data_IF_466634948583
#
_entry.id   IF_466634948583
#
_cell.length_a   1.000
_cell.length_b   1.000
_cell.length_c   1.000
_cell.angle_alpha   90.00
_cell.angle_beta   90.00
_cell.angle_gamma   90.00
#
_symmetry.space_group_name_H-M   'P 1'
#
loop_
_entity.id
_entity.type
_entity.pdbx_description
1 polymer ?
#
# COMPACT_ATOMS: atom_id res chain seq x y z
N UNK A 1 -1.28 16.26 20.30
CA UNK A 1 -1.42 15.33 19.19
C UNK A 1 -0.94 16.01 17.66
N UNK A 2 -0.46 15.38 16.72
CA UNK A 2 -0.07 15.73 15.49
C UNK A 2 -1.05 16.50 14.58
N UNK A 3 -0.81 17.82 14.02
CA UNK A 3 -2.16 18.19 13.18
C UNK A 3 -1.85 17.59 11.84
N UNK A 4 -2.52 16.40 11.55
CA UNK A 4 -2.74 15.79 10.30
C UNK A 4 -2.84 16.79 8.92
N UNK A 5 -3.77 17.84 9.33
CA UNK A 5 -4.50 18.47 8.15
C UNK A 5 -2.88 19.76 7.97
N UNK A 6 -2.27 20.12 8.87
CA UNK A 6 -1.15 20.70 8.96
C UNK A 6 0.05 19.89 8.02
N UNK A 7 0.29 19.09 8.76
CA UNK A 7 1.49 17.76 7.83
C UNK A 7 0.84 17.40 6.66
N UNK A 8 -0.18 17.07 5.89
CA UNK A 8 -0.62 16.97 4.67
C UNK A 8 -0.79 18.57 3.58
N UNK A 9 -1.00 19.64 4.00
CA UNK A 9 -0.64 21.03 3.64
C UNK A 9 1.06 21.03 3.57
N UNK A 10 1.83 20.53 4.39
CA UNK A 10 3.17 20.51 4.57
C UNK A 10 3.77 20.02 3.43
N UNK A 11 3.68 18.32 3.57
CA UNK A 11 3.80 17.21 2.84
C UNK A 11 3.54 17.84 1.29
N UNK A 12 2.37 18.41 0.86
CA UNK A 12 1.94 18.70 -0.39
C UNK A 12 3.19 19.95 -1.00
N UNK A 13 2.86 21.04 -0.74
CA UNK A 13 4.35 22.49 -0.52
C UNK A 13 5.43 21.44 -1.02
N UNK A 14 6.48 20.82 0.02
CA UNK A 14 7.23 20.30 -0.18
C UNK A 14 7.35 19.24 -1.11
N UNK A 15 6.46 18.82 -1.65
CA UNK A 15 6.56 17.65 -2.88
C UNK A 15 6.62 18.21 -4.08
N UNK A 16 6.14 19.84 -4.20
CA UNK A 16 6.63 20.70 -5.19
C UNK A 16 7.91 21.31 -5.21
N UNK A 17 8.46 21.63 -4.14
CA UNK A 17 9.59 22.14 -3.91
C UNK A 17 10.77 21.41 -4.12
N UNK A 18 10.88 19.59 -4.06
CA UNK A 18 11.55 19.13 -3.75
C UNK A 18 12.23 18.53 -4.78
N UNK A 19 13.85 18.49 -4.57
CA UNK A 19 14.36 18.18 -5.75
C UNK A 19 15.48 16.97 -5.20
N UNK A 20 15.40 16.01 -5.62
CA UNK A 20 16.32 14.72 -5.28
C UNK A 20 18.01 15.34 -5.15
N UNK A 21 18.70 14.47 -4.02
CA UNK A 21 19.99 14.80 -3.79
C UNK A 21 20.87 13.82 -3.95
N UNK A 22 20.44 12.77 -4.28
CA UNK A 22 20.83 11.63 -4.55
C UNK A 22 20.42 10.24 -6.07
N UNK A 23 21.02 9.34 -6.14
CA UNK A 23 20.23 8.64 -7.00
C UNK A 23 19.31 7.49 -6.91
N UNK A 24 18.19 7.46 -7.07
CA UNK A 24 17.09 6.87 -6.55
C UNK A 24 16.86 5.68 -7.59
N UNK A 25 17.60 5.80 -8.96
CA UNK A 25 16.88 5.08 -10.22
C UNK A 25 17.35 3.60 -9.67
N UNK A 26 18.63 2.84 -9.21
CA UNK A 26 18.43 1.90 -8.83
C UNK A 26 17.16 0.97 -8.46
N UNK A 27 17.18 1.66 -7.19
CA UNK A 27 15.91 0.74 -6.29
C UNK A 27 14.59 1.04 -7.14
N UNK A 28 14.20 2.30 -7.51
CA UNK A 28 12.90 2.77 -8.23
C UNK A 28 12.82 1.31 -9.53
N UNK A 29 14.14 1.23 -10.31
CA UNK A 29 13.85 -0.03 -10.99
C UNK A 29 13.22 -1.11 -10.42
N UNK A 30 14.00 -1.54 -9.40
CA UNK A 30 13.40 -2.66 -8.84
C UNK A 30 12.13 -2.77 -8.00
N UNK A 31 11.74 -1.54 -7.82
CA UNK A 31 10.72 -1.31 -7.12
C UNK A 31 9.13 -1.75 -8.10
N UNK A 32 9.84 -0.94 -9.30
CA UNK A 32 9.09 -1.01 -10.47
C UNK A 32 8.72 -2.17 -11.58
N UNK A 33 9.92 -3.36 -11.69
CA UNK A 33 10.08 -4.33 -12.19
C UNK A 33 8.70 -5.11 -12.15
N UNK A 34 8.42 -5.86 -13.73
CA UNK A 34 7.25 -6.22 -13.89
C UNK A 34 6.84 -7.26 -12.77
N UNK A 35 7.76 -8.11 -12.46
CA UNK A 35 7.25 -9.07 -11.27
C UNK A 35 7.17 -8.14 -9.80
N UNK A 36 7.95 -7.41 -9.30
CA UNK A 36 7.32 -6.77 -7.88
C UNK A 36 6.11 -6.10 -8.30
N UNK A 37 6.27 -5.00 -9.48
CA UNK A 37 4.90 -4.50 -9.62
C UNK A 37 3.66 -5.36 -9.75
N UNK A 38 3.50 -6.51 -9.94
CA UNK A 38 2.53 -7.68 -10.57
C UNK A 38 1.84 -7.85 -8.83
N UNK A 39 2.68 -8.16 -7.94
CA UNK A 39 3.14 -8.56 -6.46
C UNK A 39 2.22 -7.47 -5.89
N UNK A 40 2.69 -6.08 -5.90
CA UNK A 40 2.13 -4.78 -5.43
C UNK A 40 0.70 -4.64 -5.72
N UNK A 41 0.70 -4.58 -7.36
CA UNK A 41 -0.96 -4.37 -7.44
C UNK A 41 -1.70 -5.45 -7.64
N UNK A 42 -1.41 -6.62 -7.10
CA UNK A 42 -2.54 -7.60 -6.39
C UNK A 42 -2.88 -7.39 -4.79
N UNK A 43 -2.08 -6.81 -4.23
CA UNK A 43 -2.69 -6.40 -2.96
C UNK A 43 -3.14 -5.18 -2.94
N UNK A 44 -2.80 -4.24 -3.85
CA UNK A 44 -3.57 -2.66 -4.23
C UNK A 44 -4.78 -3.40 -4.58
N UNK A 45 -5.12 -4.89 -5.55
CA UNK A 45 -6.52 -4.82 -5.75
C UNK A 45 -7.56 -5.11 -4.71
N UNK A 46 -6.65 -5.92 -3.50
CA UNK A 46 -7.83 -6.00 -2.67
C UNK A 46 -7.75 -5.23 -1.44
N UNK A 47 -6.67 -4.12 -1.33
CA UNK A 47 -6.80 -3.32 -0.26
C UNK A 47 -6.97 -1.84 -0.31
N UNK A 48 -7.39 -1.69 -1.71
CA UNK A 48 -7.30 -0.01 -2.33
C UNK A 48 -6.50 0.98 -1.89
N UNK A 49 -5.35 0.43 -1.68
CA UNK A 49 -3.78 1.13 -1.24
C UNK A 49 -3.10 1.38 -3.03
N UNK A 50 -2.61 2.34 -3.57
CA UNK A 50 -2.12 2.49 -4.66
C UNK A 50 -0.96 1.99 -4.55
N UNK A 51 -0.67 0.71 -5.76
CA UNK A 51 1.05 -0.20 -5.78
C UNK A 51 2.01 0.48 -5.24
N UNK A 52 2.04 1.88 -5.74
CA UNK A 52 3.32 2.82 -5.46
C UNK A 52 3.39 2.81 -3.81
N UNK A 53 2.82 3.08 -3.19
CA UNK A 53 2.20 3.38 -1.93
C UNK A 53 3.19 2.16 -1.59
N UNK A 54 2.38 1.34 -1.65
CA UNK A 54 2.58 -0.20 -1.54
C UNK A 54 4.79 -0.46 -1.19
N UNK A 55 4.53 -0.50 -2.76
CA UNK A 55 6.54 -0.42 -3.22
C UNK A 55 7.30 0.02 -2.37
N UNK A 56 7.06 1.74 -2.13
CA UNK A 56 7.91 2.25 -1.09
C UNK A 56 7.85 2.08 0.28
N UNK A 57 6.20 1.30 0.65
CA UNK A 57 6.86 1.00 2.52
C UNK A 57 7.52 -0.75 2.15
N UNK A 58 7.61 -1.06 1.21
CA UNK A 58 7.92 -2.65 1.81
C UNK A 58 9.84 -2.21 1.37
N UNK A 59 10.16 -1.15 0.79
CA UNK A 59 11.77 -0.87 0.77
C UNK A 59 12.19 -0.04 2.01
N UNK A 60 11.20 0.39 2.87
CA UNK A 60 11.39 1.29 4.05
C UNK A 60 11.38 0.50 5.20
N UNK A 61 10.57 -0.53 5.25
CA UNK A 61 10.08 -1.59 6.13
C UNK A 61 11.84 -2.90 6.19
N UNK A 62 11.86 -3.21 4.57
CA UNK A 62 12.67 -4.27 4.87
C UNK A 62 13.69 -4.53 3.50
N UNK A 63 13.87 -3.28 3.02
CA UNK A 63 14.52 -3.18 1.57
C UNK A 63 14.15 -3.87 0.60
N UNK A 64 12.66 -4.46 0.36
CA UNK A 64 12.33 -4.94 -0.57
C UNK A 64 12.34 -6.51 -0.29
N UNK A 65 12.69 -7.46 1.17
CA UNK A 65 13.17 -8.35 1.25
C UNK A 65 11.68 -9.26 1.24
N UNK A 66 11.78 -9.75 0.45
CA UNK A 66 10.20 -10.85 0.10
C UNK A 66 9.83 -11.73 0.85
N UNK A 67 10.76 -11.81 1.97
CA UNK A 67 11.06 -12.67 2.78
C UNK A 67 10.40 -11.81 4.30
N UNK A 68 10.55 -10.93 4.23
CA UNK A 68 10.10 -10.01 5.33
C UNK A 68 8.64 -9.87 5.39
N UNK A 69 7.52 -8.76 6.58
CA UNK A 69 6.54 -8.41 6.42
C UNK A 69 6.54 -7.06 6.14
N UNK A 70 5.48 -6.79 5.45
CA UNK A 70 5.27 -4.96 5.22
C UNK A 70 5.48 -4.47 6.33
N UNK A 71 4.87 -4.87 7.90
CA UNK A 71 4.19 -4.41 8.53
C UNK A 71 5.29 -3.97 9.67
N UNK A 72 6.54 -4.72 9.84
CA UNK A 72 7.74 -4.03 10.82
C UNK A 72 8.90 -5.21 10.16
N UNK A 73 9.02 -5.91 9.06
CA UNK A 73 10.35 -6.46 8.56
C UNK A 73 10.53 -8.00 8.94
N UNK A 74 9.61 -8.11 10.16
CA UNK A 74 9.81 -9.97 10.52
C UNK A 74 9.68 -10.65 9.40
N UNK A 75 9.92 -12.04 9.62
CA UNK A 75 10.12 -13.00 8.45
C UNK A 75 7.94 -13.31 8.66
N UNK A 76 7.65 -13.16 7.35
CA UNK A 76 6.18 -13.11 7.31
C UNK A 76 5.49 -14.47 7.16
N UNK A 77 6.33 -15.65 7.52
CA UNK A 77 6.07 -17.16 7.40
C UNK A 77 5.84 -17.42 8.94
N UNK A 78 6.30 -16.48 9.97
CA UNK A 78 6.51 -16.86 11.84
C UNK A 78 5.51 -15.73 11.88
N UNK A 79 5.66 -16.28 13.43
CA UNK A 79 4.65 -15.01 14.57
C UNK A 79 5.74 -14.00 14.81
N UNK A 80 5.38 -12.18 14.53
CA UNK A 80 5.72 -11.53 14.78
C UNK A 80 6.13 -11.26 16.01
N UNK A 81 7.37 -10.49 15.88
CA UNK A 81 7.88 -10.35 17.78
C UNK A 81 8.38 -8.88 17.75
N UNK A 82 8.43 -8.16 16.63
CA UNK A 82 8.74 -6.86 16.77
C UNK A 82 7.21 -6.15 16.12
N UNK A 83 6.80 -4.80 16.88
CA UNK A 83 5.29 -3.98 16.82
C UNK A 83 5.09 -3.98 15.47
N UNK A 84 3.50 -4.03 15.11
CA UNK A 84 2.78 -5.12 15.44
C UNK A 84 2.98 -6.85 15.89
N UNK A 85 3.10 -6.98 17.21
CA UNK A 85 3.63 -8.06 17.44
C UNK A 85 2.18 -9.27 17.28
N UNK A 86 2.50 -10.64 17.30
CA UNK A 86 1.43 -11.58 17.16
C UNK A 86 0.93 -11.57 15.86
N UNK A 87 1.72 -10.83 15.25
CA UNK A 87 0.39 -11.07 13.41
C UNK A 87 1.30 -12.39 12.57
N UNK A 88 0.46 -12.69 12.24
CA UNK A 88 1.10 -14.26 11.16
C UNK A 88 1.14 -15.75 11.83
N UNK A 89 1.72 -16.61 11.33
CA UNK A 89 2.47 -16.75 9.95
C UNK A 89 0.88 -17.03 9.07
N UNK A 90 1.98 -16.40 7.73
CA UNK A 90 1.04 -16.07 6.73
C UNK A 90 1.58 -17.11 5.57
N UNK A 91 0.59 -17.68 4.86
CA UNK A 91 1.07 -18.55 3.52
C UNK A 91 1.75 -17.59 2.65
N UNK A 92 1.94 -16.20 2.28
CA UNK A 92 2.77 -15.75 1.16
C UNK A 92 2.77 -14.38 1.52
N UNK A 93 3.75 -13.47 1.00
CA UNK A 93 3.95 -12.42 1.46
C UNK A 93 2.47 -11.13 0.94
N UNK A 94 2.03 -11.99 -0.04
CA UNK A 94 0.20 -10.74 -0.46
C UNK A 94 -0.30 -10.97 0.79
N UNK A 95 -0.80 -12.14 1.72
CA UNK A 95 -1.48 -12.53 2.74
C UNK A 95 -0.58 -11.34 3.54
N UNK A 96 0.18 -11.70 4.25
CA UNK A 96 1.21 -10.54 5.04
C UNK A 96 0.81 -9.26 4.55
N UNK A 97 1.24 -8.48 3.54
CA UNK A 97 0.31 -7.45 2.99
C UNK A 97 -0.71 -6.71 3.34
N UNK A 98 -1.33 -7.71 2.61
CA UNK A 98 -2.80 -7.08 2.88
C UNK A 98 -3.04 -7.30 4.72
N UNK A 99 -2.73 -7.81 5.41
CA UNK A 99 -2.62 -7.84 6.67
C UNK A 99 -1.92 -6.55 7.27
N UNK A 100 -1.20 -6.41 7.04
CA UNK A 100 -0.28 -5.15 7.67
C UNK A 100 -1.05 -3.66 7.13
N UNK A 101 -1.33 -3.98 5.99
CA UNK A 101 -2.48 -2.69 5.37
C UNK A 101 -3.67 -2.40 6.21
N UNK A 102 -4.97 -3.76 6.06
CA UNK A 102 -5.87 -3.77 6.81
C UNK A 102 -5.94 -3.88 7.92
N UNK A 103 -5.21 -4.49 9.16
CA UNK A 103 -5.22 -4.96 10.52
C UNK A 103 -4.05 -4.03 11.72
N UNK A 104 -3.25 -3.66 10.57
CA UNK A 104 -2.33 -2.99 11.57
C UNK A 104 -2.70 -1.53 11.48
N UNK A 105 -2.42 -0.48 12.58
CA UNK A 105 -1.91 0.76 12.74
C UNK A 105 -1.18 1.21 11.26
N UNK A 106 -1.26 1.93 10.43
CA UNK A 106 -2.46 3.39 10.68
C UNK A 106 -3.80 2.57 9.88
N UNK A 107 -3.98 1.73 9.49
CA UNK A 107 -4.75 0.94 8.89
C UNK A 107 -4.82 1.59 7.41
N UNK A 108 -4.10 1.81 6.43
CA UNK A 108 -3.99 2.12 5.27
C UNK A 108 -4.75 1.82 4.50
N UNK A 109 -5.28 0.96 3.82
CA UNK A 109 -6.58 0.07 3.18
C UNK A 109 -7.85 1.24 4.20
N UNK A 110 -7.70 1.64 4.64
CA UNK A 110 -9.20 2.43 5.48
C UNK A 110 -9.23 3.91 5.08
N UNK A 111 -7.90 3.86 4.42
CA UNK A 111 -7.75 5.48 3.36
C UNK A 111 -8.15 5.67 1.79
N UNK A 112 -9.33 7.15 1.88
CA UNK A 112 -9.71 7.27 0.88
C UNK A 112 -9.29 8.20 -0.06
N UNK A 113 -8.39 9.11 0.26
CA UNK A 113 -8.07 9.96 -0.33
C UNK A 113 -6.21 9.83 -0.55
N UNK A 114 -5.66 9.95 -1.55
CA UNK A 114 -4.42 9.36 -1.93
C UNK A 114 -3.90 10.77 -2.86
N UNK A 115 -4.42 11.87 -2.64
CA UNK A 115 -3.43 12.88 -2.87
C UNK A 115 -2.45 13.07 -1.89
N UNK A 116 -1.18 13.57 -2.85
CA UNK A 116 -0.08 13.64 -2.85
C UNK A 116 0.54 14.12 -1.53
N UNK A 117 -0.09 15.16 -0.78
CA UNK A 117 -0.44 15.54 0.44
C UNK A 117 -0.65 14.60 1.87
N UNK A 118 -1.97 13.77 1.58
CA UNK A 118 -2.36 13.20 1.98
C UNK A 118 -1.70 11.76 2.33
N UNK A 119 -1.12 10.86 0.81
CA UNK A 119 -0.50 10.17 0.65
C UNK A 119 1.09 9.90 1.70
N UNK A 120 1.42 11.49 1.36
CA UNK A 120 2.94 11.41 1.85
C UNK A 120 2.75 11.30 4.08
N UNK A 121 1.56 12.24 4.36
CA UNK A 121 1.03 11.92 5.66
C UNK A 121 0.54 10.78 6.28
N UNK A 122 -0.11 9.93 5.17
CA UNK A 122 -0.11 8.65 5.56
C UNK A 122 0.99 7.29 5.48
N UNK A 123 2.04 7.81 4.79
CA UNK A 123 3.10 7.09 5.06
C UNK A 123 3.70 7.21 5.88
N UNK A 124 3.82 9.11 6.83
CA UNK A 124 4.24 9.03 7.64
C UNK A 124 3.90 8.51 8.85
N UNK A 125 2.25 8.46 9.11
CA UNK A 125 1.68 6.98 9.89
C UNK A 125 2.26 5.75 9.63
N UNK A 126 2.64 6.04 8.86
CA UNK A 126 2.94 3.72 8.73
C UNK A 126 4.45 3.80 9.62
N UNK A 127 5.29 5.07 9.37
CA UNK A 127 6.62 4.82 9.97
C UNK A 127 6.09 5.07 11.71
N UNK A 128 5.75 6.55 11.67
CA UNK A 128 5.02 6.98 12.96
C UNK A 128 5.56 8.41 13.33
N UNK A 129 4.78 9.41 14.01
CA UNK A 129 4.49 10.84 14.40
C UNK A 129 5.64 11.34 14.66
N UNK A 130 6.70 11.05 14.87
CA UNK A 130 7.34 12.18 16.22
C UNK A 130 8.01 13.50 15.50
N UNK A 131 8.51 12.81 14.16
CA UNK A 131 8.77 13.90 13.21
C UNK A 131 7.86 14.89 13.62
N UNK A 132 6.89 14.58 12.64
CA UNK A 132 5.90 15.56 12.43
C UNK A 132 5.32 16.58 14.24
N UNK A 133 5.52 16.02 15.08
CA UNK A 133 5.30 16.25 16.28
C UNK A 133 6.52 17.19 17.02
N UNK A 134 7.60 17.39 15.58
CA UNK A 134 8.70 18.07 16.45
C UNK A 134 8.71 19.23 15.34
N UNK A 135 7.78 18.98 14.42
CA UNK A 135 8.04 20.37 13.30
C UNK A 135 9.14 19.88 12.19
N UNK A 136 9.51 18.76 12.37
CA UNK A 136 10.59 18.16 11.27
C UNK A 136 9.84 17.51 10.13
N UNK A 137 10.75 17.45 9.07
CA UNK A 137 10.50 16.52 7.99
C UNK A 137 10.90 15.41 8.35
N UNK A 138 10.27 14.10 8.07
CA UNK A 138 10.48 12.97 8.26
C UNK A 138 12.02 12.58 7.42
N UNK A 139 12.88 12.07 7.80
CA UNK A 139 13.37 11.13 7.06
C UNK A 139 13.20 9.95 6.10
N UNK A 140 11.75 9.43 6.76
CA UNK A 140 10.83 8.06 6.20
C UNK A 140 10.22 8.97 5.05
N UNK A 141 10.19 9.85 4.92
CA UNK A 141 9.33 10.62 3.68
C UNK A 141 10.59 11.33 2.71
N UNK A 142 11.53 12.38 2.99
CA UNK A 142 12.31 13.19 2.78
C UNK A 142 13.72 12.96 2.63
N UNK A 143 14.08 11.67 3.24
CA UNK A 143 15.89 11.46 3.35
C UNK A 143 16.47 11.44 1.64
N UNK A 144 16.98 11.74 1.13
CA UNK A 144 17.93 11.91 -0.02
C UNK A 144 16.94 13.17 -1.12
N UNK A 145 16.36 14.26 -0.45
CA UNK A 145 15.49 15.40 -0.65
C UNK A 145 16.17 16.36 -0.27
N UNK A 146 16.27 17.98 -0.81
CA UNK A 146 16.74 18.69 -0.68
C UNK A 146 15.58 19.20 0.79
N UNK A 147 14.76 18.76 0.88
CA UNK A 147 13.74 19.05 2.19
C UNK A 147 13.92 18.02 3.51
N UNK A 148 14.77 17.37 3.37
CA UNK A 148 15.38 17.41 4.52
C UNK A 148 17.16 16.95 4.57
N UNK A 149 17.37 17.86 5.66
CA UNK A 149 19.71 17.85 6.15
C UNK A 149 19.65 16.71 7.09
N UNK A 150 19.15 17.17 8.61
CA UNK A 150 19.23 15.62 9.31
C UNK A 150 18.42 15.65 9.91
N UNK A 151 18.86 14.69 11.28
CA UNK A 151 17.41 14.69 12.61
C UNK A 151 16.44 13.27 12.39
N UNK A 152 17.60 11.89 13.12
CA UNK A 152 16.85 10.98 12.45
C UNK A 152 16.70 10.07 14.18
N UNK A 153 15.54 9.69 14.77
CA UNK A 153 14.92 8.24 15.60
C UNK A 153 16.18 7.10 15.24
N UNK A 154 17.41 7.82 16.52
CA UNK A 154 18.10 6.44 16.21
C UNK A 154 17.87 4.81 16.81
N UNK A 155 16.76 5.01 17.52
CA UNK A 155 16.46 3.99 18.75
C UNK A 155 14.86 4.40 19.24
N UNK A 156 14.29 3.90 19.66
CA UNK A 156 12.58 4.54 20.24
C UNK A 156 12.72 5.27 21.29
N UNK A 157 12.10 6.46 20.78
CA UNK A 157 12.13 7.77 21.56
C UNK A 157 13.64 8.76 21.52
N UNK A 158 14.47 7.92 20.97
CA UNK A 158 15.70 9.04 21.51
C UNK A 158 15.90 9.67 19.73
N UNK A 159 15.92 10.60 19.72
CA UNK A 159 15.99 11.61 18.49
C UNK A 159 17.29 12.15 18.56
N UNK A 160 17.88 12.05 17.40
CA UNK A 160 19.54 12.57 17.42
C UNK A 160 19.30 13.84 16.18
N UNK A 161 19.51 14.76 16.16
CA UNK A 161 19.19 15.67 15.18
C UNK A 161 20.53 16.33 14.42
N UNK A 162 21.67 15.47 14.59
CA UNK A 162 22.74 15.48 13.58
C UNK A 162 22.84 14.19 13.07
N UNK A 163 22.19 13.39 13.37
CA UNK A 163 22.28 11.78 12.16
C UNK A 163 21.37 11.63 10.90
N UNK A 164 22.25 11.71 9.84
CA UNK A 164 21.60 11.78 8.72
C UNK A 164 21.11 10.18 7.98
N UNK A 165 20.10 10.34 7.91
CA UNK A 165 19.06 8.97 6.92
C UNK A 165 20.12 8.21 5.79
N UNK A 166 20.33 7.28 5.82
CA UNK A 166 21.17 6.81 4.70
C UNK A 166 19.93 6.20 4.02
N UNK A 167 19.05 5.70 4.50
CA UNK A 167 17.88 4.78 3.55
C UNK A 167 17.08 5.85 2.88
N UNK A 168 16.54 5.06 1.74
CA UNK A 168 15.98 6.51 0.52
C UNK A 168 14.38 6.90 1.22
N UNK A 169 14.25 8.04 0.93
CA UNK A 169 12.87 8.08 1.23
C UNK A 169 12.09 8.02 0.66
N UNK A 170 10.62 8.14 0.78
CA UNK A 170 9.85 7.53 -0.06
C UNK A 170 9.06 8.61 -0.72
N UNK A 171 9.33 9.87 -0.41
CA UNK A 171 8.94 11.02 -1.60
C UNK A 171 9.90 10.61 -2.24
N UNK A 172 10.87 10.51 -2.30
CA UNK A 172 12.08 11.27 -3.52
C UNK A 172 12.12 9.09 -4.39
N UNK A 173 11.96 7.86 -3.65
CA UNK A 173 11.44 7.06 -4.51
C UNK A 173 10.68 7.03 -5.60
N UNK A 174 8.85 7.60 -4.76
CA UNK A 174 7.96 7.73 -5.61
C UNK A 174 8.45 8.71 -6.62
N UNK A 175 9.05 9.71 -7.02
CA UNK A 175 9.28 11.03 -7.79
C UNK A 175 10.46 10.09 -8.79
N UNK A 176 11.37 8.95 -8.47
CA UNK A 176 11.85 8.07 -9.30
C UNK A 176 11.45 7.28 -10.40
N UNK A 177 10.36 6.54 -9.16
CA UNK A 177 9.00 5.46 -9.87
C UNK A 177 8.21 5.96 -10.69
N UNK A 178 8.11 7.36 -10.63
CA UNK A 178 7.13 8.00 -11.34
C UNK A 178 7.70 8.32 -12.79
N UNK A 179 8.81 8.90 -12.95
CA UNK A 179 9.89 9.51 -13.71
C UNK A 179 10.18 7.88 -14.88
N UNK A 180 10.20 6.86 -14.27
CA UNK A 180 10.00 5.28 -14.70
C UNK A 180 8.39 5.19 -15.61
N UNK A 181 7.92 5.34 -14.97
CA UNK A 181 6.10 4.74 -15.13
C UNK A 181 5.47 5.57 -15.02
N UNK A 182 5.21 6.48 -15.97
CA UNK A 182 4.05 7.53 -15.51
C UNK A 182 2.69 7.27 -15.48
N UNK A 183 2.38 6.25 -15.54
CA UNK A 183 0.89 5.83 -14.76
C UNK A 183 0.80 5.63 -13.46
N UNK A 184 1.70 6.13 -12.88
CA UNK A 184 1.79 5.84 -11.59
C UNK A 184 1.29 7.77 -11.32
N UNK A 185 0.15 7.93 -10.52
CA UNK A 185 -0.52 9.40 -10.44
C UNK A 185 -1.15 9.44 -9.02
N UNK A 186 -1.39 10.79 -8.54
CA UNK A 186 -1.49 11.05 -6.76
C UNK A 186 -2.23 12.70 -6.91
N UNK A 187 -3.26 12.22 -8.47
CA UNK A 187 -3.72 13.81 -8.48
C UNK A 187 -4.85 13.47 -8.00
N UNK A 188 -5.25 14.15 -6.55
CA UNK A 188 -6.65 14.21 -6.06
C UNK A 188 -7.48 12.43 -6.27
N UNK A 189 -6.49 11.83 -5.92
CA UNK A 189 -7.42 10.43 -6.39
C UNK A 189 -8.09 9.82 -5.10
N UNK A 190 -9.47 10.42 -4.87
CA UNK A 190 -10.63 9.64 -4.39
C UNK A 190 -10.34 8.69 -5.12
N UNK A 191 -10.31 7.18 -4.21
CA UNK A 191 -10.41 5.88 -4.81
C UNK A 191 -11.63 5.74 -4.54
N UNK A 192 -12.97 5.91 -5.47
CA UNK A 192 -14.09 5.42 -5.10
C UNK A 192 -13.91 3.65 -5.16
N UNK A 193 -14.08 2.92 -3.92
CA UNK A 193 -13.99 1.52 -3.60
C UNK A 193 -14.22 0.97 -4.89
N UNK A 194 -13.86 -0.01 -5.62
CA UNK A 194 -14.19 -0.80 -6.61
C UNK A 194 -15.46 -1.61 -5.75
N UNK A 195 -16.64 -1.21 -6.30
CA UNK A 195 -18.13 -1.61 -5.46
C UNK A 195 -17.98 -2.80 -6.01
N UNK A 196 -17.67 -4.27 -5.18
CA UNK A 196 -17.73 -5.58 -4.98
C UNK A 196 -18.43 -5.35 -5.98
N UNK A 197 -18.41 -6.13 -7.00
CA UNK A 197 -19.20 -6.55 -7.87
C UNK A 197 -19.96 -8.14 -6.96
N UNK A 198 -21.22 -7.87 -6.44
CA UNK A 198 -21.78 -8.46 -5.55
C UNK A 198 -22.07 -9.72 -7.00
N UNK A 199 -21.84 -10.89 -6.34
CA UNK A 199 -22.42 -12.07 -7.56
C UNK A 199 -23.52 -11.71 -8.22
N UNK A 200 -23.60 -11.72 -9.62
CA UNK A 200 -25.36 -11.37 -10.04
C UNK A 200 -25.99 -12.55 -9.78
N UNK A 201 -26.98 -12.39 -8.81
CA UNK A 201 -28.06 -12.92 -8.62
C UNK A 201 -28.58 -13.66 -9.42
N UNK A 202 -27.89 -15.44 -10.05
CA UNK A 202 -28.65 -15.74 -10.88
C UNK A 202 -30.23 -15.99 -11.24
N UNK A 203 -30.61 -14.96 -12.45
CA UNK A 203 -32.04 -14.57 -12.59
C UNK A 203 -32.08 -15.79 -13.40
N UNK A 204 -33.80 -16.19 -12.53
CA UNK A 204 -34.49 -17.17 -13.74
C UNK A 204 -34.89 -17.27 -14.69
N UNK A 205 -35.02 -15.73 -15.08
CA UNK A 205 -35.06 -15.42 -15.92
C UNK A 205 -34.64 -15.73 -17.63
N UNK A 206 -33.34 -16.08 -17.69
CA UNK A 206 -32.79 -17.05 -18.60
C UNK A 206 -31.13 -17.90 -18.25
N UNK A 207 -31.56 -19.13 -17.97
CA UNK A 207 -30.29 -20.01 -18.23
C UNK A 207 -29.47 -19.88 -19.37
N UNK A 208 -28.25 -20.12 -19.17
CA UNK A 208 -27.13 -20.07 -19.94
C UNK A 208 -27.15 -21.84 -20.63
N UNK A 209 -26.71 -22.46 -21.97
CA UNK A 209 -26.78 -23.63 -22.50
C UNK A 209 -25.78 -24.37 -21.48
N UNK A 210 -26.31 -25.95 -20.63
CA UNK A 210 -25.14 -26.43 -19.92
C UNK A 210 -25.64 -26.37 -18.50
N UNK A 211 -26.79 -25.22 -17.89
CA UNK A 211 -26.50 -25.04 -16.33
C UNK A 211 -27.04 -26.43 -15.95
N UNK A 212 -26.94 -26.40 -14.77
CA UNK A 212 -27.53 -27.47 -13.58
C UNK A 212 -29.47 -26.87 -13.80
N UNK A 213 -29.50 -25.88 -13.87
CA UNK A 213 -31.03 -25.17 -13.96
C UNK A 213 -31.48 -26.14 -15.45
N UNK A 214 -30.88 -26.32 -16.89
CA UNK A 214 -31.24 -27.07 -17.99
C UNK A 214 -31.70 -28.26 -17.71
N UNK A 215 -30.67 -28.91 -16.21
CA UNK A 215 -31.05 -30.12 -16.08
C UNK A 215 -32.52 -30.37 -15.45
N UNK A 216 -32.84 -29.50 -14.35
CA UNK A 216 -34.23 -29.78 -14.03
C UNK A 216 -35.40 -29.75 -15.21
N UNK A 217 -34.95 -28.79 -15.88
CA UNK A 217 -36.18 -28.51 -16.65
C UNK A 217 -36.93 -29.63 -17.67
N UNK A 218 -35.61 -30.44 -18.23
CA UNK A 218 -35.63 -31.30 -18.88
C UNK A 218 -35.90 -32.61 -18.22
N UNK A 219 -35.99 -32.86 -16.83
CA UNK A 219 -36.80 -33.74 -16.15
C UNK A 219 -38.54 -33.86 -15.93
N UNK A 220 -38.49 -32.31 -16.04
CA UNK A 220 -40.12 -32.19 -15.81
C UNK A 220 -41.19 -32.85 -16.92
N UNK A 221 -40.08 -32.00 -18.00
CA UNK A 221 -40.99 -32.50 -19.59
C UNK A 221 -40.91 -33.51 -20.15
N UNK A 222 -39.84 -34.84 -19.64
CA UNK A 222 -40.12 -35.88 -20.23
C UNK A 222 -41.21 -36.40 -19.04
N UNK A 223 -41.58 -36.08 -17.91
CA UNK A 223 -42.49 -36.52 -16.81
C UNK A 223 -44.18 -36.54 -17.27
N UNK A 224 -44.25 -35.30 -18.02
CA UNK A 224 -45.68 -34.73 -18.30
C UNK A 224 -45.98 -35.15 -19.97
N UNK A 225 -45.51 -35.83 -20.60
CA UNK A 225 -45.49 -36.34 -21.74
C UNK A 225 -46.04 -37.72 -21.93
N UNK A 226 -46.31 -38.42 -20.98
CA UNK A 226 -46.78 -39.39 -20.83
C UNK A 226 -48.42 -39.46 -19.99
N UNK A 227 -49.13 -38.86 -20.73
CA UNK A 227 -51.03 -38.94 -21.41
C UNK A 227 -51.56 -38.10 -21.66
N UNK A 228 -51.39 -38.20 -23.36
CA UNK A 228 -53.02 -37.86 -23.71
C UNK A 228 -52.52 -39.03 -25.36
#
# INVERSE_FOLDING_TARGET
MTDLNALTAANAQRWVEAKLTRNFTPVARRLAAPDAKARYQAVSAKTGVPWAVIAVIHERECSQDWTGSLAQGDPWNRVSVHVPTGRGPFRSWEEAAIDALVNCAPYAARNRDWSIGRMLAKLEQYNGLGYAARGRPSPYIWSGTDQYRSGKYVRDGVYDPNVVDRQPGCAGLLMAMMALDPTITFTGATITPAMSKKPATPSIANPAKGSIGAFITNIFNAVFRRKA
#
